data_IF_042856658671
#
_entry.id   IF_042856658671
#
_cell.length_a   1.000
_cell.length_b   1.000
_cell.length_c   1.000
_cell.angle_alpha   90.00
_cell.angle_beta   90.00
_cell.angle_gamma   90.00
#
_symmetry.space_group_name_H-M   'P 1'
#
loop_
_entity.id
_entity.type
_entity.pdbx_description
1 polymer ?
#
# COMPACT_ATOMS: atom_id res chain seq x y z
N UNK A 1 1.29 8.65 -15.17
CA UNK A 1 1.37 7.27 -14.89
C UNK A 1 -0.67 6.82 -13.94
N UNK A 2 -1.10 5.97 -14.33
CA UNK A 2 -2.52 5.21 -14.80
C UNK A 2 -2.04 4.14 -13.35
N UNK A 3 -3.22 4.48 -12.73
CA UNK A 3 -3.21 3.41 -11.25
C UNK A 3 -4.57 3.19 -11.03
N UNK A 4 -4.73 1.60 -11.13
CA UNK A 4 -6.05 1.03 -10.76
C UNK A 4 -5.77 0.41 -9.51
N UNK A 5 -7.48 1.05 -8.79
CA UNK A 5 -7.29 0.54 -7.38
C UNK A 5 -8.22 -0.97 -7.30
N UNK A 6 -8.39 -1.25 -6.95
CA UNK A 6 -9.59 -2.57 -6.51
C UNK A 6 -9.55 -1.89 -4.82
N UNK A 7 -10.60 -2.21 -4.61
CA UNK A 7 -11.25 -1.53 -3.07
C UNK A 7 -11.13 -0.53 -2.72
N UNK A 8 -11.44 0.67 -4.09
CA UNK A 8 -10.58 1.93 -4.07
C UNK A 8 -11.99 2.77 -3.52
N UNK A 9 -13.30 1.93 -2.60
CA UNK A 9 -14.50 2.51 -1.71
C UNK A 9 -13.75 2.02 -0.48
N UNK A 10 -13.43 1.42 0.18
CA UNK A 10 -12.43 1.08 0.84
C UNK A 10 -12.02 1.81 1.95
N UNK A 11 -11.37 1.28 2.91
CA UNK A 11 -10.76 2.87 4.23
C UNK A 11 -9.42 3.20 3.10
N UNK A 12 -8.66 2.28 3.32
CA UNK A 12 -7.38 2.73 2.67
C UNK A 12 -7.43 3.00 1.32
N UNK A 13 -8.05 2.09 0.16
CA UNK A 13 -8.00 2.66 -0.66
C UNK A 13 -9.16 4.03 -0.99
N UNK A 14 -9.73 3.98 -0.34
CA UNK A 14 -10.47 5.75 -0.29
C UNK A 14 -9.19 6.60 0.04
N UNK A 15 -8.65 6.92 0.78
CA UNK A 15 -7.61 7.23 1.27
C UNK A 15 -6.35 7.39 0.19
N UNK A 16 -5.86 6.34 -0.17
CA UNK A 16 -4.92 6.27 -1.54
C UNK A 16 -5.40 6.97 -2.44
N UNK A 17 -7.21 6.56 -2.79
CA UNK A 17 -7.24 7.10 -4.18
C UNK A 17 -7.23 8.86 -3.73
N UNK A 18 -7.59 9.62 -2.75
CA UNK A 18 -7.77 10.96 -2.48
C UNK A 18 -6.06 11.31 -2.43
N UNK A 19 -4.81 10.65 -2.05
CA UNK A 19 -3.56 11.13 -1.96
C UNK A 19 -3.38 11.51 -3.41
N UNK A 20 -3.25 10.36 -4.44
CA UNK A 20 -3.11 10.25 -5.68
C UNK A 20 -3.44 11.27 -6.50
N UNK A 21 -4.97 11.14 -6.17
CA UNK A 21 -5.62 12.75 -7.02
C UNK A 21 -4.83 13.56 -6.67
N UNK A 22 -4.84 14.19 -5.30
CA UNK A 22 -4.11 15.45 -5.12
C UNK A 22 -2.57 15.80 -5.53
N UNK A 23 -1.83 14.80 -5.26
CA UNK A 23 -0.53 14.29 -6.66
C UNK A 23 -0.75 14.76 -8.06
N UNK A 24 -2.22 14.29 -8.73
CA UNK A 24 -2.23 14.86 -9.74
C UNK A 24 -1.97 13.69 -11.01
N UNK A 25 -2.09 12.30 -10.10
CA UNK A 25 -2.26 10.91 -10.83
C UNK A 25 -3.29 10.65 -11.17
N UNK A 26 -3.65 10.00 -12.50
CA UNK A 26 -4.82 9.47 -13.08
C UNK A 26 -5.11 8.13 -12.10
N UNK A 27 -6.46 8.30 -11.50
CA UNK A 27 -6.91 6.84 -10.72
C UNK A 27 -8.07 6.29 -11.48
N UNK A 28 -8.41 5.12 -11.94
CA UNK A 28 -8.94 4.65 -11.83
C UNK A 28 -9.41 3.20 -10.95
N UNK A 29 -10.78 3.02 -10.90
CA UNK A 29 -10.82 1.64 -9.70
C UNK A 29 -12.06 0.52 -10.34
N UNK A 30 -12.53 0.01 -9.10
CA UNK A 30 -13.85 -0.51 -9.22
C UNK A 30 -14.51 -0.63 -8.60
N UNK A 31 -15.81 -0.26 -8.41
CA UNK A 31 -16.91 0.02 -7.57
C UNK A 31 -17.68 -0.95 -7.69
N UNK A 32 -17.95 -1.75 -6.50
CA UNK A 32 -19.13 -2.65 -6.07
C UNK A 32 -20.25 -2.29 -6.37
N UNK A 33 -20.82 -1.09 -5.51
CA UNK A 33 -22.39 -1.03 -5.03
C UNK A 33 -22.79 -2.45 -4.65
N UNK A 34 -24.01 -2.38 -4.10
CA UNK A 34 -24.22 -1.92 -2.23
C UNK A 34 -24.23 -3.62 -2.22
N UNK A 35 -24.05 -3.52 -0.46
CA UNK A 35 -24.03 -5.01 0.50
C UNK A 35 -23.00 -5.84 0.29
N UNK A 36 -21.75 -6.13 1.24
CA UNK A 36 -21.31 -6.95 1.51
C UNK A 36 -21.36 -8.49 0.43
N UNK A 37 -20.33 -8.98 -0.04
CA UNK A 37 -19.46 -9.86 0.10
C UNK A 37 -18.03 -10.79 -0.38
N UNK A 38 -17.56 -11.72 0.82
CA UNK A 38 -16.45 -12.46 0.35
C UNK A 38 -15.19 -11.52 0.07
N UNK A 39 -14.52 -11.89 0.72
CA UNK A 39 -13.31 -12.16 1.24
C UNK A 39 -12.33 -12.62 0.17
N UNK A 40 -11.45 -12.65 -0.54
CA UNK A 40 -9.83 -13.00 -0.40
C UNK A 40 -10.00 -13.91 -1.64
N UNK A 41 -8.98 -14.30 -2.38
CA UNK A 41 -8.29 -15.15 -2.96
C UNK A 41 -7.30 -13.84 -4.16
N UNK A 42 -6.10 -13.27 -4.01
CA UNK A 42 -5.71 -12.74 -5.21
C UNK A 42 -4.12 -13.16 -5.09
N UNK A 43 -3.68 -13.71 -3.88
CA UNK A 43 -2.31 -13.11 -3.53
C UNK A 43 -1.38 -14.42 -4.15
N UNK A 44 -2.41 -15.51 -4.88
CA UNK A 44 -1.40 -16.77 -5.22
C UNK A 44 -1.25 -16.36 -6.81
N UNK A 45 -2.27 -16.03 -7.87
CA UNK A 45 -1.86 -16.17 -8.48
C UNK A 45 -0.84 -14.91 -9.57
N UNK A 46 -1.01 -13.89 -9.32
CA UNK A 46 -0.19 -12.47 -9.25
C UNK A 46 1.02 -12.83 -9.70
N UNK A 47 1.75 -14.01 -8.41
CA UNK A 47 3.00 -14.26 -8.51
C UNK A 47 3.57 -15.04 -9.58
N UNK A 48 3.06 -15.56 -10.34
CA UNK A 48 2.77 -16.17 -11.60
C UNK A 48 3.39 -15.77 -12.97
N UNK A 49 3.13 -14.48 -13.26
CA UNK A 49 2.86 -13.61 -14.32
C UNK A 49 4.17 -12.67 -15.13
N UNK A 50 4.06 -12.19 -15.75
CA UNK A 50 5.39 -11.29 -16.06
C UNK A 50 4.84 -10.20 -15.93
N UNK A 51 3.70 -9.60 -14.73
CA UNK A 51 3.89 -8.10 -14.29
C UNK A 51 4.93 -8.26 -13.28
N UNK A 52 5.53 -7.05 -13.00
CA UNK A 52 5.86 -6.10 -11.89
C UNK A 52 4.96 -6.06 -10.64
N UNK A 53 5.00 -6.19 -9.57
CA UNK A 53 4.38 -6.58 -8.77
C UNK A 53 4.75 -6.33 -7.46
N UNK A 54 4.08 -5.56 -6.39
CA UNK A 54 4.57 -5.39 -5.09
C UNK A 54 3.38 -5.74 -4.06
N UNK A 55 3.17 -6.40 -3.37
CA UNK A 55 2.60 -7.55 -2.06
C UNK A 55 3.15 -6.35 -0.41
N UNK A 56 2.35 -5.39 -0.41
CA UNK A 56 2.10 -4.32 0.85
C UNK A 56 1.88 -5.62 1.74
N UNK A 57 1.98 -6.09 2.93
CA UNK A 57 1.37 -6.11 3.95
C UNK A 57 1.27 -5.85 5.08
N UNK A 58 -0.04 -4.81 5.80
CA UNK A 58 -0.06 -3.70 6.53
C UNK A 58 0.05 -4.61 8.30
N UNK A 59 0.05 -4.32 9.35
CA UNK A 59 -0.20 -5.02 10.27
C UNK A 59 -1.72 -4.69 10.76
N UNK A 60 -2.28 -4.53 11.91
CA UNK A 60 -3.86 -4.15 12.27
C UNK A 60 -4.10 -3.14 12.12
N UNK A 61 -5.24 -2.63 10.96
CA UNK A 61 -5.76 -1.51 10.77
C UNK A 61 -6.21 -0.64 11.77
N UNK A 62 -5.96 0.54 12.08
CA UNK A 62 -6.59 2.00 12.73
C UNK A 62 -6.91 2.76 12.06
N UNK A 63 -7.88 3.07 12.71
CA UNK A 63 -9.07 4.24 12.34
C UNK A 63 -8.71 5.59 12.69
N UNK A 64 -7.16 5.53 13.26
CA UNK A 64 -6.27 6.83 14.31
C UNK A 64 -5.64 7.86 12.97
N UNK A 65 -5.15 9.10 13.06
CA UNK A 65 -4.88 9.94 12.38
C UNK A 65 -3.25 9.67 12.26
N UNK A 66 -2.31 9.45 10.74
CA UNK A 66 -1.31 9.06 10.68
C UNK A 66 -0.12 10.04 11.10
N UNK A 67 0.96 9.08 11.94
CA UNK A 67 2.29 9.72 12.26
C UNK A 67 3.22 9.87 11.32
N UNK A 68 2.91 9.46 10.21
CA UNK A 68 3.99 10.17 8.93
C UNK A 68 5.00 8.77 8.98
N UNK A 69 5.22 8.27 10.20
CA UNK A 69 6.58 7.29 10.02
C UNK A 69 6.10 6.00 10.51
N UNK A 70 6.90 4.84 10.12
CA UNK A 70 6.34 3.68 9.61
C UNK A 70 7.80 2.73 10.12
N UNK A 71 7.66 1.28 10.02
CA UNK A 71 8.88 0.23 10.35
C UNK A 71 8.33 -0.30 8.77
N UNK A 72 8.95 -0.51 7.50
CA UNK A 72 9.04 -1.09 6.38
C UNK A 72 10.12 -2.40 6.22
N UNK A 73 9.49 -3.60 5.91
CA UNK A 73 10.82 -4.31 5.67
C UNK A 73 10.44 -5.62 5.06
N UNK A 74 11.23 -7.01 4.91
CA UNK A 74 10.61 -8.60 4.67
C UNK A 74 10.22 -8.86 5.50
N UNK A 75 10.18 -8.20 6.72
CA UNK A 75 9.91 -9.02 7.94
C UNK A 75 9.75 -8.45 9.29
N UNK A 76 8.40 -7.64 9.59
CA UNK A 76 8.20 -6.71 10.37
C UNK A 76 7.18 -7.48 11.56
N UNK A 77 7.23 -6.74 12.72
CA UNK A 77 6.72 -7.34 13.80
C UNK A 77 4.87 -6.80 13.33
N UNK A 78 3.94 -7.56 13.84
CA UNK A 78 2.81 -7.32 13.60
C UNK A 78 1.92 -7.15 15.02
N UNK A 79 2.11 -5.18 14.95
CA UNK A 79 1.62 -4.65 16.08
C UNK A 79 -0.02 -3.85 15.22
N UNK A 80 0.12 -2.67 14.99
CA UNK A 80 -1.04 -1.99 14.66
C UNK A 80 -0.31 -0.45 13.79
N UNK A 81 -1.53 -0.19 12.94
CA UNK A 81 -0.86 0.69 11.94
C UNK A 81 -2.23 1.33 11.69
N UNK A 82 -1.74 3.11 11.36
CA UNK A 82 -3.12 4.03 10.69
C UNK A 82 -3.34 3.44 9.59
N UNK A 83 -4.58 3.87 9.14
CA UNK A 83 -4.87 3.85 7.40
C UNK A 83 -4.23 4.67 6.64
N UNK A 84 -4.18 5.87 7.74
CA UNK A 84 -3.38 7.16 6.95
C UNK A 84 -1.94 7.05 6.47
N UNK A 85 -1.46 6.02 7.23
CA UNK A 85 -0.34 5.80 7.11
C UNK A 85 0.32 4.75 5.86
N UNK A 86 -0.57 3.82 6.02
CA UNK A 86 -0.75 2.84 4.89
C UNK A 86 -0.79 3.35 3.47
N UNK A 87 -2.23 3.93 3.30
CA UNK A 87 -2.14 5.05 2.41
C UNK A 87 -1.30 5.88 1.87
N UNK A 88 -0.48 6.17 3.00
CA UNK A 88 0.78 7.42 2.06
C UNK A 88 2.00 6.35 1.85
N UNK A 89 2.02 5.36 2.46
CA UNK A 89 3.07 4.32 2.59
C UNK A 89 2.98 3.96 1.33
N UNK A 90 1.79 3.43 0.82
CA UNK A 90 1.46 2.78 -0.89
C UNK A 90 1.38 4.08 -1.61
N UNK A 91 1.51 5.55 -1.33
CA UNK A 91 1.29 6.47 -2.59
C UNK A 91 2.90 6.75 -2.64
N UNK A 92 3.76 6.68 -1.62
CA UNK A 92 5.38 6.74 -1.77
C UNK A 92 6.05 5.47 -2.73
N UNK A 93 5.38 4.09 -2.38
CA UNK A 93 5.71 3.15 -2.92
C UNK A 93 5.68 2.84 -4.73
N UNK A 94 4.32 4.11 -4.76
CA UNK A 94 4.31 3.76 -6.40
C UNK A 94 5.33 4.80 -7.11
N UNK A 95 5.99 5.64 -6.63
CA UNK A 95 7.11 6.64 -7.18
C UNK A 95 8.28 5.94 -7.25
N UNK A 96 8.58 4.66 -6.66
CA UNK A 96 9.88 3.59 -6.56
C UNK A 96 9.42 2.24 -7.58
N UNK A 97 9.74 2.61 -8.50
CA UNK A 97 9.19 1.52 -9.64
C UNK A 97 11.03 0.28 -9.25
N UNK A 98 11.65 0.35 -8.34
CA UNK A 98 13.04 -0.17 -8.23
C UNK A 98 12.49 -1.50 -6.82
N UNK A 99 11.40 -1.09 -6.16
CA UNK A 99 10.79 -2.00 -5.60
C UNK A 99 9.79 -2.73 -6.35
N UNK A 100 10.03 -3.71 -6.74
CA UNK A 100 9.22 -4.93 -7.46
C UNK A 100 9.72 -6.31 -7.26
N UNK A 101 8.51 -7.39 -7.51
CA UNK A 101 8.75 -8.61 -6.77
C UNK A 101 8.86 -9.08 -5.41
N UNK A 102 8.07 -8.28 -4.70
CA UNK A 102 8.89 -8.10 -3.01
C UNK A 102 7.44 -8.39 -2.22
N UNK A 103 7.48 -8.97 -1.49
CA UNK A 103 6.88 -9.07 0.03
C UNK A 103 6.76 -7.84 0.71
N UNK A 104 6.55 -6.56 1.16
CA UNK A 104 6.59 -6.09 2.22
C UNK A 104 5.98 -5.81 3.38
N UNK A 105 6.20 -6.49 4.64
CA UNK A 105 5.61 -5.84 5.93
C UNK A 105 5.70 -4.25 6.52
N UNK A 106 4.58 -3.65 6.83
CA UNK A 106 4.26 -2.84 7.19
C UNK A 106 3.61 -2.52 8.47
N UNK A 107 4.40 -1.90 9.21
CA UNK A 107 3.84 -1.17 10.83
C UNK A 107 3.98 0.16 11.27
N UNK A 108 3.73 0.21 12.52
CA UNK A 108 3.98 1.70 13.01
C UNK A 108 5.49 1.33 13.12
N UNK A 109 6.17 2.59 12.86
CA UNK A 109 7.36 2.74 13.75
C UNK A 109 8.03 4.05 13.83
N UNK A 110 9.13 4.35 13.34
CA UNK A 110 10.11 5.67 13.92
C UNK A 110 10.47 6.47 12.56
N UNK A 111 10.60 5.51 11.39
CA UNK A 111 11.28 5.71 10.28
C UNK A 111 10.47 6.95 9.15
N UNK A 112 10.30 7.86 8.75
CA UNK A 112 9.79 8.54 8.10
C UNK A 112 8.91 8.02 6.85
N UNK A 113 8.14 7.99 6.02
CA UNK A 113 7.81 7.21 5.07
C UNK A 113 8.65 7.38 3.63
N UNK A 114 8.96 8.30 3.75
CA UNK A 114 9.41 8.22 2.43
C UNK A 114 11.64 7.61 2.50
N UNK A 115 11.63 7.97 3.73
CA UNK A 115 12.92 6.84 4.35
C UNK A 115 12.67 5.63 3.93
N UNK A 116 11.81 5.37 4.94
CA UNK A 116 11.75 3.79 4.54
C UNK A 116 11.26 2.65 3.75
N UNK A 117 10.92 3.52 2.92
CA UNK A 117 10.64 3.22 0.84
C UNK A 117 12.21 2.85 0.43
N UNK A 118 12.98 4.30 0.86
CA UNK A 118 13.91 4.15 0.46
C UNK A 118 15.26 3.37 0.45
N UNK A 119 15.00 2.86 1.89
CA UNK A 119 16.19 1.58 2.25
C UNK A 119 15.85 0.46 2.02
N UNK A 120 14.49 -0.25 1.17
CA UNK A 120 14.11 -0.79 0.35
C UNK A 120 14.62 -1.25 -0.88
N UNK A 121 15.17 0.03 -1.28
CA UNK A 121 15.51 0.12 -3.11
C UNK A 121 17.07 -0.76 -2.74
N UNK A 122 16.42 -1.73 -3.65
CA UNK A 122 18.56 -2.32 -4.22
C UNK A 122 18.88 -1.50 -5.01
N UNK A 123 20.21 -1.29 -4.93
CA UNK A 123 20.96 -1.12 -6.44
C UNK A 123 21.33 -2.69 -7.27
N UNK A 124 21.00 -2.43 -8.45
CA UNK A 124 20.77 -3.11 -9.43
C UNK A 124 22.54 -3.84 -9.69
#
# INVERSE_FOLDING_TARGET
>A
MNVFITGMTGGVGGLLTRKLLSRGVNVGGLVRRDDKRSELSADIALSRGELDWLILRPSLLLDEPGSGTVSLGPAEFHGQIAREDVAETLAELLHEPRIGRRILELDTGSTPIPDAVRANVRER
#
